data_IF_398552855581
#
_entry.id   IF_398552855581
#
_cell.length_a   1.000
_cell.length_b   1.000
_cell.length_c   1.000
_cell.angle_alpha   90.00
_cell.angle_beta   90.00
_cell.angle_gamma   90.00
#
_symmetry.space_group_name_H-M   'P 1'
#
loop_
_entity.id
_entity.type
_entity.pdbx_description
1 polymer ?
#
# COMPACT_ATOMS: atom_id res chain seq x y z
N UNK A 1 -6.56 -5.36 17.27
CA UNK A 1 -5.07 -5.24 16.87
C UNK A 1 -5.18 -3.88 16.49
N UNK A 2 -4.28 -3.04 16.31
CA UNK A 2 -3.68 -1.61 16.41
C UNK A 2 -3.58 -1.15 14.69
N UNK A 3 -4.65 -0.98 13.82
CA UNK A 3 -4.99 -0.58 12.66
C UNK A 3 -3.43 -0.15 11.68
N UNK A 4 -2.67 0.30 12.21
CA UNK A 4 -0.78 0.16 11.88
C UNK A 4 -0.39 -1.71 11.83
N UNK A 5 -0.42 -2.25 12.67
CA UNK A 5 0.38 -3.43 13.07
C UNK A 5 -1.01 -4.39 11.53
N UNK A 6 -1.79 -4.45 11.89
CA UNK A 6 -3.05 -4.88 10.67
C UNK A 6 -2.09 -4.77 9.24
N UNK A 7 -2.40 -3.12 9.27
CA UNK A 7 -1.84 -3.36 7.83
C UNK A 7 -0.09 -3.49 7.36
N UNK A 8 0.93 -3.41 8.71
CA UNK A 8 1.94 -3.77 8.19
C UNK A 8 2.05 -5.36 7.93
N UNK A 9 1.32 -6.10 8.57
CA UNK A 9 1.27 -7.83 8.25
C UNK A 9 0.57 -8.13 6.91
N UNK A 10 0.02 -7.78 6.67
CA UNK A 10 -1.49 -7.59 5.21
C UNK A 10 -0.22 -7.23 4.04
N UNK A 11 0.72 -6.07 4.87
CA UNK A 11 1.23 -5.21 3.23
C UNK A 11 2.67 -6.75 3.35
N UNK A 12 3.53 -7.27 4.47
CA UNK A 12 4.54 -8.30 4.53
C UNK A 12 3.65 -9.89 3.33
N UNK A 13 2.71 -9.98 3.28
CA UNK A 13 1.83 -11.03 2.75
C UNK A 13 1.79 -10.52 1.33
N UNK A 14 1.59 -9.53 1.04
CA UNK A 14 1.51 -9.34 -0.08
C UNK A 14 2.54 -9.91 -1.18
N UNK A 15 1.83 -10.44 -2.81
CA UNK A 15 3.00 -10.92 -3.55
C UNK A 15 3.42 -9.88 -4.46
N UNK A 16 4.82 -9.70 -4.42
CA UNK A 16 6.05 -8.94 -5.83
C UNK A 16 5.09 -8.98 -7.17
N UNK A 17 4.63 -10.21 -7.30
CA UNK A 17 4.15 -10.81 -8.04
C UNK A 17 2.80 -10.18 -8.83
N UNK A 18 1.83 -9.67 -7.48
CA UNK A 18 0.13 -8.88 -7.71
C UNK A 18 0.23 -7.80 -8.14
N UNK A 19 1.37 -6.74 -7.58
CA UNK A 19 1.72 -5.40 -8.08
C UNK A 19 3.60 -5.09 -8.13
N UNK A 20 3.56 -5.77 -9.42
CA UNK A 20 5.18 -5.81 -9.53
C UNK A 20 5.21 -3.85 -10.18
N UNK A 21 6.24 -3.06 -9.35
CA UNK A 21 6.59 -2.02 -9.49
C UNK A 21 5.35 -0.65 -9.27
N UNK A 22 4.55 -1.14 -8.25
CA UNK A 22 3.55 -0.40 -8.22
C UNK A 22 3.06 0.58 -6.54
N UNK A 23 2.72 1.42 -6.81
CA UNK A 23 2.20 1.99 -5.02
C UNK A 23 1.00 1.18 -4.62
N UNK A 24 0.70 1.16 -3.32
CA UNK A 24 -0.43 1.00 -2.79
C UNK A 24 -0.92 1.45 -1.87
N UNK A 25 -1.58 1.92 -1.35
CA UNK A 25 -2.11 1.67 -0.02
C UNK A 25 -3.07 1.12 0.71
N UNK A 26 -2.69 0.41 2.10
CA UNK A 26 -3.27 -0.83 2.27
C UNK A 26 -4.49 -0.10 3.62
N UNK A 27 -5.79 -0.01 4.21
CA UNK A 27 -6.43 0.36 5.27
C UNK A 27 -6.74 -1.00 5.81
N UNK A 28 -7.29 -1.70 7.09
CA UNK A 28 -7.11 -2.28 7.55
C UNK A 28 -7.24 -3.48 7.30
N UNK A 29 -6.00 -3.72 6.55
CA UNK A 29 -5.53 -4.80 5.88
C UNK A 29 -5.60 -5.07 4.24
N UNK A 30 -6.83 -4.30 4.01
CA UNK A 30 -6.73 -4.43 2.50
C UNK A 30 -6.33 -3.39 1.68
N UNK A 31 -6.23 -4.28 0.89
CA UNK A 31 -5.53 -3.12 -1.07
C UNK A 31 -6.78 -2.06 -0.99
N UNK A 32 -6.60 -1.16 -1.11
CA UNK A 32 -7.77 -0.09 -1.48
C UNK A 32 -7.48 1.09 -2.59
N UNK A 33 -5.91 0.89 -2.77
CA UNK A 33 -5.69 1.55 -3.53
C UNK A 33 -4.45 1.21 -4.67
N UNK A 34 -4.84 0.92 -6.09
CA UNK A 34 -2.98 0.77 -6.91
C UNK A 34 -2.32 1.58 -7.52
N UNK A 35 -1.63 2.34 -7.49
CA UNK A 35 -0.77 3.38 -8.89
C UNK A 35 0.26 3.47 -9.19
N UNK A 36 0.80 4.25 -10.24
CA UNK A 36 2.13 4.36 -10.41
C UNK A 36 3.22 5.23 -9.49
N UNK A 37 2.74 5.73 -9.07
CA UNK A 37 2.92 6.82 -7.92
C UNK A 37 2.62 7.04 -6.60
N UNK A 38 3.57 7.63 -5.34
CA UNK A 38 2.82 7.94 -4.40
C UNK A 38 2.01 8.73 -4.51
N UNK A 39 2.10 10.22 -5.37
CA UNK A 39 1.03 11.10 -5.17
C UNK A 39 -0.41 10.75 -5.41
N UNK A 40 -0.46 9.42 -6.62
CA UNK A 40 -2.01 9.23 -7.35
C UNK A 40 -2.31 8.10 -6.22
N UNK A 41 -1.74 7.01 -5.68
CA UNK A 41 -1.79 6.52 -4.24
C UNK A 41 -2.51 7.38 -3.09
N UNK A 42 -1.93 8.61 -2.92
CA UNK A 42 -2.28 9.16 -1.93
C UNK A 42 -3.58 10.14 -1.98
N UNK A 43 -3.21 10.53 -2.94
CA UNK A 43 -4.37 11.57 -3.47
C UNK A 43 -5.48 10.79 -3.64
N UNK A 44 -5.55 9.54 -4.35
CA UNK A 44 -7.52 8.99 -4.26
C UNK A 44 -7.07 8.27 -2.78
N UNK A 45 -6.51 7.68 -1.97
CA UNK A 45 -6.52 7.20 -0.48
C UNK A 45 -7.63 8.27 0.12
N UNK A 46 -6.69 9.01 0.36
CA UNK A 46 -7.46 10.51 0.67
C UNK A 46 -8.92 11.15 0.77
N UNK A 47 -9.26 10.89 -0.57
CA UNK A 47 -10.39 11.21 -1.40
C UNK A 47 -11.36 10.20 -1.12
N UNK A 48 -11.21 8.94 -0.91
CA UNK A 48 -11.84 7.65 -0.65
C UNK A 48 -12.30 7.76 0.75
N UNK A 49 -10.95 7.98 1.57
CA UNK A 49 -11.07 7.58 2.88
C UNK A 49 -10.47 8.61 3.83
N UNK A 50 -11.00 9.83 3.62
CA UNK A 50 -10.19 11.21 4.37
C UNK A 50 -9.99 10.91 6.08
N UNK A 51 -10.80 10.23 6.64
CA UNK A 51 -10.59 10.01 8.46
C UNK A 51 -9.56 8.92 8.58
N UNK A 52 -9.13 8.19 7.47
CA UNK A 52 -8.40 6.61 7.92
C UNK A 52 -6.69 7.02 8.04
N UNK A 53 -6.22 6.50 8.34
CA UNK A 53 -4.49 6.29 8.12
C UNK A 53 -3.79 5.27 7.41
N UNK A 54 -4.19 5.62 6.06
CA UNK A 54 -3.69 3.98 5.51
C UNK A 54 -2.19 3.87 5.23
N UNK A 55 -1.49 2.91 5.61
CA UNK A 55 -0.58 2.43 4.58
C UNK A 55 0.11 2.77 3.54
N UNK A 56 0.83 3.44 3.59
CA UNK A 56 1.21 3.32 1.48
C UNK A 56 2.88 2.87 1.57
N UNK A 57 2.52 2.32 0.67
CA UNK A 57 4.12 1.57 0.08
C UNK A 57 4.18 1.47 -1.13
N UNK A 58 5.56 0.77 -1.56
CA UNK A 58 6.07 0.76 -2.82
C UNK A 58 6.28 -0.65 -2.86
N UNK A 59 5.67 -1.28 -3.69
CA UNK A 59 6.06 -3.06 -4.00
C UNK A 59 7.33 -2.82 -5.49
N UNK A 60 8.32 -2.75 -5.02
CA UNK A 60 9.39 -2.98 -5.52
C UNK A 60 9.14 -3.82 -7.08
N UNK A 61 10.22 -3.84 -8.13
CA UNK A 61 10.29 -5.26 -9.10
C UNK A 61 10.96 -6.29 -8.39
N UNK A 62 10.81 -7.52 -8.71
CA UNK A 62 12.04 -8.51 -8.75
C UNK A 62 13.45 -8.21 -8.74
N UNK A 63 13.39 -7.24 -9.65
CA UNK A 63 15.16 -6.86 -9.73
C UNK A 63 15.70 -5.57 -8.53
N UNK A 64 14.80 -4.76 -7.89
CA UNK A 64 15.02 -3.84 -7.03
C UNK A 64 14.69 -3.84 -5.50
N UNK A 65 15.64 -4.30 -4.93
CA UNK A 65 15.68 -3.79 -3.04
C UNK A 65 15.39 -2.63 -3.05
N UNK A 66 14.75 -2.40 -1.75
CA UNK A 66 14.53 -0.79 -1.46
C UNK A 66 14.84 -1.37 0.09
N UNK A 67 15.66 -0.39 1.00
CA UNK A 67 15.85 -0.86 2.56
C UNK A 67 15.62 0.31 2.51
#
# INVERSE_FOLDING_TARGET
MLQAEQNYKSFLNLSVKEYPNKWVALIDGDVVAVKNTFKEVYTETKQKFPQQRPLIAKIPSKKVMIL
#
